data_IF_802356715278
#
_entry.id   IF_802356715278
#
_cell.length_a   1.000
_cell.length_b   1.000
_cell.length_c   1.000
_cell.angle_alpha   90.00
_cell.angle_beta   90.00
_cell.angle_gamma   90.00
#
_symmetry.space_group_name_H-M   'P 1'
#
loop_
_entity.id
_entity.type
_entity.pdbx_description
1 polymer ?
#
# COMPACT_ATOMS: atom_id res chain seq x y z
N UNK A 1 -13.64 17.54 -18.56
CA UNK A 1 -12.95 17.22 -17.46
C UNK A 1 -13.15 18.03 -16.16
N UNK A 2 -13.36 17.90 -14.75
CA UNK A 2 -13.31 18.89 -13.90
C UNK A 2 -11.70 18.95 -13.59
N UNK A 3 -11.28 20.18 -12.89
CA UNK A 3 -9.85 20.38 -12.58
C UNK A 3 -9.45 19.55 -11.41
N UNK A 4 -8.40 18.83 -11.96
CA UNK A 4 -7.54 18.20 -10.96
C UNK A 4 -7.21 18.93 -9.44
N UNK A 5 -7.31 18.37 -8.46
CA UNK A 5 -7.31 19.33 -7.21
C UNK A 5 -6.47 17.74 -6.15
N UNK A 6 -6.48 17.14 -6.04
CA UNK A 6 -6.19 15.97 -5.77
C UNK A 6 -4.98 14.81 -6.29
N UNK A 7 -4.55 14.52 -5.59
CA UNK A 7 -3.30 12.94 -6.48
C UNK A 7 -3.15 11.59 -5.30
N UNK A 8 -3.94 11.09 -5.31
CA UNK A 8 -3.68 9.53 -5.19
C UNK A 8 -2.46 8.41 -5.12
N UNK A 9 -1.55 8.11 -4.19
CA UNK A 9 -0.22 7.17 -4.77
C UNK A 9 -1.07 6.02 -3.90
N UNK A 10 -1.06 5.11 -4.53
CA UNK A 10 -0.31 3.46 -4.27
C UNK A 10 1.04 3.89 -3.69
N UNK A 11 1.01 2.50 -2.58
CA UNK A 11 2.76 2.50 -1.81
C UNK A 11 3.35 1.35 -2.65
N UNK A 12 2.99 -0.14 -3.02
CA UNK A 12 3.96 -1.03 -3.08
C UNK A 12 4.27 -1.19 -4.84
N UNK A 13 5.06 -1.25 -5.19
CA UNK A 13 5.23 -1.16 -6.33
C UNK A 13 5.26 0.42 -6.79
N UNK A 14 4.78 1.25 -6.23
CA UNK A 14 4.57 2.54 -6.98
C UNK A 14 5.61 3.53 -6.21
N UNK A 15 5.08 4.40 -4.90
CA UNK A 15 5.76 5.13 -4.19
C UNK A 15 6.74 4.93 -3.55
N UNK A 16 6.76 3.37 -3.13
CA UNK A 16 7.46 2.29 -1.86
C UNK A 16 8.00 1.31 -2.92
N UNK A 17 9.13 0.90 -3.14
CA UNK A 17 9.83 -0.26 -3.52
C UNK A 17 10.64 -0.71 -2.52
N UNK A 18 10.42 -2.28 -2.82
CA UNK A 18 10.96 -3.38 -1.96
C UNK A 18 12.22 -4.40 -2.12
N UNK A 19 13.36 -3.83 -1.19
CA UNK A 19 14.80 -4.15 -1.98
C UNK A 19 14.99 -5.45 -0.94
N UNK A 20 15.64 -6.63 -2.01
CA UNK A 20 16.35 -7.57 -0.86
C UNK A 20 17.06 -7.23 0.04
N UNK A 21 17.19 -7.07 1.15
CA UNK A 21 17.85 -7.08 2.48
C UNK A 21 18.63 -8.65 3.18
N UNK A 22 19.05 -9.38 3.33
CA UNK A 22 19.13 -10.58 4.07
C UNK A 22 19.55 -10.21 5.61
N UNK A 23 20.70 -9.60 5.40
CA UNK A 23 20.80 -9.32 7.00
C UNK A 23 19.74 -8.33 7.29
N UNK A 24 19.20 -7.39 7.22
CA UNK A 24 18.00 -6.77 7.50
C UNK A 24 16.43 -7.67 7.58
N UNK A 25 16.19 -8.33 7.40
CA UNK A 25 15.22 -9.92 6.52
C UNK A 25 15.76 -10.70 7.91
N UNK A 26 16.62 -11.34 7.87
CA UNK A 26 17.39 -12.41 9.08
C UNK A 26 16.77 -11.70 10.69
N UNK A 27 17.04 -10.25 11.05
CA UNK A 27 16.76 -9.43 12.42
C UNK A 27 15.59 -9.28 11.87
N UNK A 28 14.36 -9.16 11.20
CA UNK A 28 13.05 -9.11 11.71
C UNK A 28 12.38 -10.59 11.97
N UNK A 29 12.84 -11.71 10.93
CA UNK A 29 12.69 -13.06 11.01
C UNK A 29 13.01 -13.45 12.87
N UNK A 30 14.44 -12.90 13.37
CA UNK A 30 14.38 -13.89 14.51
C UNK A 30 13.55 -12.49 15.44
N UNK A 31 13.21 -11.44 15.32
CA UNK A 31 12.68 -10.84 16.01
C UNK A 31 11.17 -10.82 16.48
N UNK A 32 10.85 -11.69 15.25
CA UNK A 32 8.98 -11.85 15.07
C UNK A 32 8.93 -13.56 16.14
N UNK A 33 9.97 -14.38 16.14
CA UNK A 33 10.52 -15.78 16.47
C UNK A 33 10.27 -15.31 18.21
N UNK A 34 11.08 -14.18 18.60
CA UNK A 34 11.21 -13.85 20.59
C UNK A 34 9.81 -13.23 20.45
N UNK A 35 9.03 -12.56 19.96
CA UNK A 35 7.87 -11.38 20.21
C UNK A 35 6.97 -12.97 20.32
N UNK A 36 7.03 -13.94 19.54
CA UNK A 36 6.08 -15.01 19.78
C UNK A 36 6.92 -16.46 20.43
N UNK A 37 7.29 -15.82 21.46
CA UNK A 37 8.24 -16.90 22.45
C UNK A 37 8.95 -18.25 21.70
N UNK A 38 9.28 -18.22 20.65
CA UNK A 38 9.37 -19.24 19.54
C UNK A 38 10.95 -19.45 19.68
N UNK A 39 11.63 -20.43 20.01
CA UNK A 39 13.37 -20.85 19.88
C UNK A 39 13.90 -21.17 18.71
N UNK A 40 12.85 -21.71 17.56
CA UNK A 40 13.33 -22.15 16.49
C UNK A 40 12.47 -20.99 15.40
N UNK A 41 13.62 -20.30 14.45
CA UNK A 41 13.40 -18.94 13.78
C UNK A 41 12.62 -19.89 12.58
N UNK A 42 13.12 -20.49 11.86
CA UNK A 42 12.94 -21.11 10.86
C UNK A 42 11.78 -22.17 10.60
N UNK A 43 11.23 -23.24 11.67
CA UNK A 43 10.19 -23.57 11.61
C UNK A 43 9.20 -22.58 12.06
N UNK A 44 9.27 -21.50 13.09
CA UNK A 44 8.36 -20.63 12.99
C UNK A 44 8.07 -19.70 11.54
N UNK A 45 8.88 -19.08 11.09
CA UNK A 45 8.95 -18.25 9.93
C UNK A 45 8.39 -19.54 8.74
N UNK A 46 8.43 -20.60 8.72
CA UNK A 46 7.44 -21.60 7.87
C UNK A 46 6.15 -22.02 8.32
N UNK A 47 5.96 -21.88 9.36
CA UNK A 47 4.43 -21.74 10.14
C UNK A 47 3.45 -20.82 9.48
N UNK A 48 4.16 -19.60 9.86
CA UNK A 48 3.86 -18.32 9.53
C UNK A 48 3.33 -18.16 8.16
N UNK A 49 4.25 -18.33 7.18
CA UNK A 49 4.17 -18.17 5.69
C UNK A 49 3.06 -19.22 5.44
N UNK A 50 2.92 -20.56 5.64
CA UNK A 50 2.06 -21.88 5.92
C UNK A 50 0.44 -21.31 5.83
N UNK A 51 0.76 -20.80 7.18
CA UNK A 51 -1.10 -19.93 7.60
C UNK A 51 -1.28 -18.41 6.58
N UNK A 52 -0.33 -17.73 6.45
CA UNK A 52 -1.07 -16.83 5.51
C UNK A 52 -1.15 -16.82 4.31
N UNK A 53 -0.58 -17.88 3.78
CA UNK A 53 -1.24 -18.10 2.16
C UNK A 53 -3.38 -18.60 2.32
N UNK A 54 -4.06 -19.34 3.25
CA UNK A 54 -5.31 -19.12 3.52
C UNK A 54 -5.69 -17.78 3.71
N UNK A 55 -5.20 -16.93 4.81
CA UNK A 55 -5.54 -15.78 4.69
C UNK A 55 -5.56 -14.65 3.70
N UNK A 56 -4.48 -14.80 2.78
CA UNK A 56 -4.22 -13.97 1.87
C UNK A 56 -5.54 -14.20 0.10
N UNK A 57 -5.96 -15.84 0.63
CA UNK A 57 -6.50 -16.05 -0.14
C UNK A 57 -8.34 -15.31 0.45
N UNK A 58 -8.31 -15.49 1.36
CA UNK A 58 -9.73 -15.07 2.49
C UNK A 58 -9.84 -13.56 1.65
N UNK A 59 -8.89 -12.57 1.83
CA UNK A 59 -8.36 -11.08 1.75
C UNK A 59 -8.92 -11.26 0.26
N UNK A 60 -8.36 -11.43 -0.63
CA UNK A 60 -8.64 -11.47 -2.00
C UNK A 60 -9.81 -11.77 -2.80
N UNK A 61 -10.79 -12.58 -1.84
CA UNK A 61 -11.83 -13.48 -2.24
C UNK A 61 -13.12 -12.33 -1.95
N UNK A 62 -12.68 -12.04 -0.46
CA UNK A 62 -13.74 -10.62 0.01
C UNK A 62 -13.36 -9.38 -0.20
N UNK A 63 -12.63 -9.02 -0.84
CA UNK A 63 -11.67 -7.86 -1.09
C UNK A 63 -11.86 -7.43 0.66
N UNK A 64 -11.13 -7.92 1.36
CA UNK A 64 -11.45 -7.53 2.85
C UNK A 64 -9.71 -7.43 3.16
N UNK A 65 -9.47 -6.83 4.20
CA UNK A 65 -8.18 -7.15 5.01
C UNK A 65 -8.58 -6.92 6.55
N UNK A 66 -7.85 -7.43 7.30
CA UNK A 66 -7.95 -7.97 9.15
C UNK A 66 -6.96 -6.56 9.58
N UNK A 67 -7.10 -6.10 10.33
CA UNK A 67 -6.55 -5.62 11.27
C UNK A 67 -5.42 -6.38 11.93
N UNK A 68 -3.95 -5.78 12.66
CA UNK A 68 -3.53 -6.28 13.26
C UNK A 68 -3.27 -7.60 14.41
N UNK A 69 -4.71 -7.30 15.30
CA UNK A 69 -4.74 -8.68 16.40
C UNK A 69 -5.69 -9.71 15.32
N UNK A 70 -6.36 -9.11 14.47
CA UNK A 70 -7.22 -10.17 13.94
C UNK A 70 -6.69 -11.08 13.08
N UNK A 71 -5.03 -10.49 12.40
CA UNK A 71 -4.32 -11.56 11.78
C UNK A 71 -3.99 -12.18 12.43
N UNK A 72 -3.21 -11.91 13.19
CA UNK A 72 -2.99 -12.95 14.55
C UNK A 72 -3.58 -13.94 14.96
N UNK A 73 -4.78 -12.95 15.85
CA UNK A 73 -5.56 -13.85 16.59
C UNK A 73 -6.04 -14.97 15.55
N UNK A 74 -6.62 -14.78 15.09
CA UNK A 74 -7.59 -15.59 13.75
C UNK A 74 -6.55 -16.54 12.69
N UNK A 75 -5.81 -16.00 12.47
CA UNK A 75 -4.84 -16.61 11.33
C UNK A 75 -3.68 -17.26 11.81
N UNK A 76 -2.63 -16.04 12.14
CA UNK A 76 -0.98 -16.61 12.41
C UNK A 76 -0.96 -17.57 13.71
N UNK A 77 -1.04 -17.22 14.47
CA UNK A 77 -1.35 -17.40 16.02
C UNK A 77 -2.47 -17.53 16.69
N UNK A 78 -3.23 -18.45 16.41
CA UNK A 78 -4.71 -18.62 16.97
C UNK A 78 -4.37 -19.33 18.30
N UNK A 79 -3.18 -19.83 18.58
CA UNK A 79 -2.78 -20.75 20.14
C UNK A 79 -1.96 -19.56 20.95
N UNK A 80 -1.59 -18.60 20.11
CA UNK A 80 -1.13 -17.78 21.45
C UNK A 80 -2.57 -16.99 22.72
N UNK A 81 -2.25 -16.56 23.52
CA UNK A 81 -2.97 -16.26 24.68
C UNK A 81 -3.27 -14.49 23.95
N UNK A 82 -4.98 -14.45 23.96
CA UNK A 82 -5.03 -13.12 23.49
C UNK A 82 -4.07 -12.06 24.00
N UNK A 83 -4.40 -11.78 25.56
CA UNK A 83 -3.93 -10.45 26.04
C UNK A 83 -2.41 -10.62 26.28
N UNK A 84 -1.83 -11.02 25.51
CA UNK A 84 -0.45 -11.34 25.59
C UNK A 84 -0.34 -11.28 23.94
N UNK A 85 -0.85 -11.57 22.81
CA UNK A 85 -1.02 -11.34 21.38
C UNK A 85 -1.27 -9.41 21.26
N UNK A 86 -1.98 -9.20 21.96
CA UNK A 86 -2.56 -7.78 21.92
C UNK A 86 -1.49 -6.92 21.83
N UNK A 87 -0.52 -7.13 22.92
CA UNK A 87 0.48 -5.98 23.43
C UNK A 87 1.85 -6.25 22.26
N UNK A 88 1.56 -7.22 21.49
CA UNK A 88 2.84 -7.48 20.21
C UNK A 88 2.37 -7.51 19.17
N UNK A 89 1.03 -7.46 18.52
CA UNK A 89 0.16 -8.02 17.30
C UNK A 89 1.09 -6.84 16.15
N UNK A 90 0.82 -5.66 16.45
CA UNK A 90 1.56 -4.49 16.01
C UNK A 90 3.42 -4.73 15.12
N UNK A 91 3.90 -4.90 16.56
CA UNK A 91 5.20 -5.05 16.23
C UNK A 91 5.35 -6.52 15.53
N UNK A 92 4.97 -7.62 15.48
CA UNK A 92 5.35 -8.94 14.76
C UNK A 92 4.63 -8.74 13.07
N UNK A 93 3.26 -8.02 13.38
CA UNK A 93 2.84 -7.23 11.68
C UNK A 93 4.01 -6.83 11.12
N UNK A 94 4.49 -5.53 11.86
CA UNK A 94 5.91 -5.09 11.38
C UNK A 94 6.99 -5.80 11.02
N UNK A 95 7.58 -6.27 11.55
CA UNK A 95 8.48 -7.46 11.38
C UNK A 95 8.32 -8.46 10.80
N UNK A 96 7.08 -8.79 9.93
CA UNK A 96 7.11 -9.95 9.03
C UNK A 96 7.12 -9.29 8.14
N UNK A 97 6.28 -7.42 7.74
CA UNK A 97 6.38 -6.67 6.42
C UNK A 97 7.93 -6.43 6.53
N UNK A 98 8.95 -6.19 6.92
CA UNK A 98 10.02 -6.36 7.25
C UNK A 98 11.15 -7.13 6.80
N UNK A 99 10.54 -8.72 7.45
CA UNK A 99 10.92 -9.94 6.84
C UNK A 99 10.69 -10.05 5.22
N UNK A 100 10.23 -9.35 4.34
CA UNK A 100 10.22 -9.44 3.03
C UNK A 100 10.94 -8.74 2.11
N UNK A 101 11.91 -7.53 3.07
CA UNK A 101 12.87 -7.04 2.88
C UNK A 101 12.40 -5.55 2.90
N UNK A 102 13.67 -4.20 2.65
CA UNK A 102 13.73 -3.10 2.94
C UNK A 102 13.04 -2.46 2.00
N UNK A 103 12.29 -1.02 2.26
CA UNK A 103 11.29 -0.55 1.71
C UNK A 103 11.87 1.26 1.26
N UNK A 104 12.42 1.36 0.25
CA UNK A 104 12.12 3.06 0.20
C UNK A 104 11.47 3.57 -0.77
N UNK A 105 11.44 5.00 -0.62
CA UNK A 105 10.83 5.54 -1.46
C UNK A 105 11.60 5.56 -3.07
N UNK A 106 10.84 5.22 -3.96
CA UNK A 106 11.29 5.06 -5.50
C UNK A 106 11.80 6.17 -5.96
N UNK A 107 12.69 6.35 -6.61
CA UNK A 107 13.16 7.08 -7.75
C UNK A 107 12.68 8.21 -8.24
N UNK A 108 13.03 9.91 -7.88
CA UNK A 108 12.10 10.46 -8.27
C UNK A 108 10.72 10.53 -7.19
N UNK A 109 10.48 9.95 -6.42
CA UNK A 109 9.57 10.21 -5.61
C UNK A 109 9.55 11.31 -4.51
N UNK A 110 10.33 11.18 -3.61
CA UNK A 110 10.48 12.25 -3.25
C UNK A 110 10.41 14.40 -3.83
N UNK A 111 10.57 14.29 -4.65
CA UNK A 111 10.52 15.05 -6.53
C UNK A 111 9.29 15.09 -6.45
N UNK A 112 8.56 14.44 -6.83
CA UNK A 112 7.20 14.12 -7.39
C UNK A 112 6.17 14.58 -6.00
N UNK A 113 6.30 14.18 -5.04
CA UNK A 113 5.48 14.79 -3.45
C UNK A 113 5.87 15.79 -2.99
N UNK A 114 6.98 16.46 -3.08
CA UNK A 114 7.06 17.60 -3.07
C UNK A 114 6.91 19.06 -4.52
N UNK A 115 6.74 18.45 -5.92
CA UNK A 115 6.69 19.28 -6.87
C UNK A 115 5.20 19.40 -7.03
N UNK A 116 4.37 18.31 -6.92
CA UNK A 116 2.66 18.63 -6.71
C UNK A 116 1.99 18.97 -5.39
N UNK A 117 2.57 18.86 -4.46
CA UNK A 117 2.23 19.58 -2.80
C UNK A 117 2.71 21.23 -3.23
N UNK A 118 4.04 21.57 -4.13
CA UNK A 118 3.90 23.16 -4.29
C UNK A 118 3.25 23.58 -5.04
N UNK A 119 2.58 22.53 -6.27
CA UNK A 119 1.78 23.36 -7.15
C UNK A 119 0.48 23.27 -6.70
N UNK A 120 -0.13 22.63 -5.18
CA UNK A 120 -1.38 23.34 -4.25
C UNK A 120 -2.14 21.79 -4.71
N UNK A 121 -1.45 20.67 -5.12
CA UNK A 121 -2.54 19.16 -5.23
C UNK A 121 -2.45 18.87 -3.47
N UNK A 122 -3.60 18.33 -3.55
CA UNK A 122 -3.81 17.72 -1.96
C UNK A 122 -3.20 16.49 -2.48
N UNK A 123 -2.47 15.54 -1.44
CA UNK A 123 -1.99 14.18 -2.02
C UNK A 123 -2.72 13.06 -0.79
N UNK A 124 -2.62 12.68 -1.26
CA UNK A 124 -3.20 10.79 -0.56
C UNK A 124 -2.16 9.79 -0.87
N UNK A 125 -2.54 9.02 0.17
CA UNK A 125 -2.05 7.72 0.13
C UNK A 125 -3.22 6.70 -0.08
N UNK A 126 -3.71 5.63 -1.19
CA UNK A 126 -4.44 4.34 -0.80
C UNK A 126 -4.19 3.65 -1.15
N UNK A 127 -3.97 2.33 0.09
CA UNK A 127 -2.66 1.01 -0.31
C UNK A 127 -3.76 0.13 0.57
N UNK A 128 -2.91 -1.36 -0.58
CA UNK A 128 -3.71 -2.52 -0.21
C UNK A 128 -2.48 -3.20 0.88
N UNK A 129 -2.49 -3.25 2.04
CA UNK A 129 -1.53 -3.75 2.89
C UNK A 129 -2.12 -4.20 4.24
N UNK A 130 -1.47 -5.47 5.17
CA UNK A 130 -1.37 -5.78 6.52
C UNK A 130 -0.47 -4.55 6.82
N UNK A 131 -0.74 -4.34 8.31
CA UNK A 131 -0.10 -3.51 9.30
C UNK A 131 -0.34 -2.58 9.39
N UNK A 132 -0.70 -1.48 10.55
CA UNK A 132 -1.36 -0.84 10.87
C UNK A 132 -0.70 0.94 11.07
N UNK A 133 0.78 0.25 11.61
CA UNK A 133 1.45 1.22 11.97
C UNK A 133 2.85 1.64 10.85
N UNK A 134 3.13 0.93 10.23
CA UNK A 134 4.24 0.87 9.17
C UNK A 134 4.26 1.93 8.45
N UNK A 135 3.01 2.59 7.89
CA UNK A 135 3.34 3.75 6.87
C UNK A 135 3.19 5.17 7.82
N UNK A 136 2.40 5.07 8.98
CA UNK A 136 2.25 6.51 9.73
C UNK A 136 3.67 6.47 10.65
N UNK A 137 4.30 5.47 10.85
CA UNK A 137 5.84 5.63 10.95
C UNK A 137 6.96 5.93 10.39
N UNK A 138 6.58 5.68 9.05
CA UNK A 138 7.61 6.10 7.70
C UNK A 138 7.26 7.34 7.43
N UNK A 139 6.36 7.70 7.43
CA UNK A 139 5.68 9.11 7.04
C UNK A 139 6.75 10.19 8.11
N UNK A 140 6.29 9.45 9.58
CA UNK A 140 6.95 10.53 10.77
C UNK A 140 8.38 10.14 10.73
N UNK A 141 9.20 9.62 10.50
CA UNK A 141 10.48 9.14 10.10
C UNK A 141 11.44 10.25 8.89
N UNK A 142 10.31 9.80 7.75
CA UNK A 142 11.36 10.25 6.39
C UNK A 142 10.63 12.25 6.57
N UNK A 143 9.91 12.70 7.48
CA UNK A 143 9.02 13.98 7.63
C UNK A 143 8.36 14.21 6.18
N UNK A 144 7.38 13.22 6.12
CA UNK A 144 6.98 13.14 5.25
C UNK A 144 4.72 13.62 5.46
N UNK A 145 5.01 13.39 6.61
CA UNK A 145 3.11 13.60 6.93
C UNK A 145 3.04 14.72 6.69
N UNK A 146 3.33 16.06 6.38
CA UNK A 146 3.24 17.28 6.40
C UNK A 146 2.54 17.13 4.71
N UNK A 147 3.03 16.32 4.01
CA UNK A 147 2.39 16.64 2.50
C UNK A 147 1.50 15.12 2.34
N UNK A 148 0.74 14.87 2.89
CA UNK A 148 -0.37 13.81 2.82
C UNK A 148 -1.19 14.29 3.68
N UNK A 149 -2.75 14.64 3.48
CA UNK A 149 -3.92 15.20 4.37
C UNK A 149 -4.74 13.99 3.99
N UNK A 150 -4.58 12.39 3.34
CA UNK A 150 -5.23 11.22 3.69
C UNK A 150 -4.25 10.42 3.36
N UNK A 151 -4.28 9.04 4.41
CA UNK A 151 -3.54 7.82 4.51
C UNK A 151 -4.35 6.84 5.04
N UNK A 152 -5.31 6.64 3.62
CA UNK A 152 -6.37 5.05 3.62
C UNK A 152 -5.40 3.38 3.35
N UNK A 153 -5.34 3.08 4.94
CA UNK A 153 -5.19 1.91 4.51
C UNK A 153 -5.96 0.58 4.59
N UNK A 154 -6.05 -0.42 3.79
CA UNK A 154 -6.69 -1.08 3.90
C UNK A 154 -6.77 -1.91 5.29
N UNK A 155 -5.73 -2.32 5.95
CA UNK A 155 -5.43 -2.87 7.24
C UNK A 155 -6.12 -1.84 8.66
N UNK A 156 -6.75 -0.87 8.20
CA UNK A 156 -7.08 0.20 9.28
C UNK A 156 -8.82 0.19 8.75
N UNK A 157 -9.06 0.72 7.28
CA UNK A 157 -10.51 0.77 6.94
C UNK A 157 -11.20 -0.82 7.06
N UNK A 158 -10.33 -1.99 6.46
CA UNK A 158 -10.96 -3.32 6.32
C UNK A 158 -11.19 -3.95 5.16
N UNK A 159 -11.21 -2.47 4.11
CA UNK A 159 -11.56 -2.50 2.61
C UNK A 159 -10.25 -2.69 1.72
N UNK A 160 -10.04 -3.36 0.66
CA UNK A 160 -9.40 -3.40 -0.26
C UNK A 160 -9.60 -2.99 -1.90
N UNK A 161 -8.23 -2.50 -2.31
CA UNK A 161 -8.86 -2.01 -3.68
C UNK A 161 -9.02 -3.51 -4.58
N UNK A 162 -9.64 -3.92 -5.55
CA UNK A 162 -10.36 -2.80 -6.28
C UNK A 162 -11.79 -2.47 -5.79
N UNK A 163 -12.26 -2.46 -4.38
CA UNK A 163 -13.54 -2.12 -4.33
C UNK A 163 -13.55 -0.41 -4.24
N UNK A 164 -14.21 0.35 -4.99
CA UNK A 164 -14.51 1.94 -4.85
C UNK A 164 -14.44 2.73 -3.90
N UNK A 165 -14.80 1.95 -2.67
CA UNK A 165 -15.34 2.71 -1.51
C UNK A 165 -13.83 3.04 -0.60
N UNK A 166 -13.15 2.28 -0.66
CA UNK A 166 -11.57 2.88 -0.53
C UNK A 166 -11.17 3.93 -0.94
N UNK A 167 -11.20 4.13 -2.27
CA UNK A 167 -11.01 5.62 -3.03
C UNK A 167 -12.01 6.88 -2.70
N UNK A 168 -13.30 6.50 -1.89
CA UNK A 168 -14.22 7.37 -1.98
C UNK A 168 -13.14 7.53 -0.13
N UNK A 169 -13.17 6.77 0.89
CA UNK A 169 -12.96 7.26 2.05
C UNK A 169 -11.68 8.28 1.40
N UNK A 170 -10.82 8.00 0.90
CA UNK A 170 -9.38 8.69 0.50
C UNK A 170 -10.28 10.56 -0.33
N UNK A 171 -11.22 10.06 -0.79
CA UNK A 171 -11.52 11.53 -1.22
C UNK A 171 -12.29 12.21 -0.30
N UNK A 172 -12.99 12.04 0.72
CA UNK A 172 -13.63 12.30 1.70
C UNK A 172 -12.82 12.95 2.43
N UNK A 173 -11.71 11.94 3.35
CA UNK A 173 -10.51 12.77 3.76
C UNK A 173 -9.87 14.06 3.43
N UNK A 174 -10.04 13.70 1.71
CA UNK A 174 -9.11 15.50 1.49
C UNK A 174 -10.22 16.06 1.09
N UNK A 175 -11.94 16.18 1.08
CA UNK A 175 -12.41 17.08 1.05
C UNK A 175 -12.56 17.38 -0.49
N UNK A 176 -12.87 16.02 -1.15
CA UNK A 176 -12.91 16.40 -2.43
C UNK A 176 -13.72 15.43 -3.70
N UNK A 177 -14.11 15.67 -4.91
CA UNK A 177 -14.68 14.44 -5.34
C UNK A 177 -13.95 13.84 -5.90
N UNK A 178 -14.44 12.49 -5.94
CA UNK A 178 -13.67 11.80 -7.30
C UNK A 178 -13.25 12.42 -8.17
N UNK A 179 -13.52 13.18 -9.24
CA UNK A 179 -13.69 13.30 -10.17
C UNK A 179 -12.44 14.87 -10.40
N UNK A 180 -12.38 15.25 -9.30
CA UNK A 180 -11.46 16.03 -9.31
C UNK A 180 -10.12 15.47 -8.85
N UNK A 181 -10.07 13.79 -8.80
CA UNK A 181 -8.60 13.18 -8.13
C UNK A 181 -8.01 12.41 -9.62
N UNK A 182 -6.41 12.13 -9.07
CA UNK A 182 -5.89 11.30 -9.91
C UNK A 182 -5.72 10.46 -8.88
N UNK A 183 -5.48 9.13 -9.66
CA UNK A 183 -4.99 7.81 -8.99
C UNK A 183 -3.56 7.45 -9.58
N UNK A 184 -1.98 7.45 -8.72
CA UNK A 184 -1.03 6.56 -9.51
C UNK A 184 -0.77 5.48 -8.98
N UNK A 185 -0.87 4.25 -9.88
CA UNK A 185 -0.39 2.89 -8.92
C UNK A 185 0.22 2.56 -10.19
N UNK A 186 0.73 0.97 -9.79
CA UNK A 186 1.24 -0.06 -10.90
C UNK A 186 0.24 -1.41 -11.31
N UNK A 187 -0.58 -1.26 -10.36
CA UNK A 187 -1.65 -2.29 -11.06
C UNK A 187 -2.89 -2.36 -11.86
N UNK A 188 -2.86 -2.99 -13.10
CA UNK A 188 -4.40 -2.41 -13.75
C UNK A 188 -5.52 -3.05 -13.21
N UNK A 189 -5.69 -4.47 -12.41
CA UNK A 189 -6.97 -4.85 -11.92
C UNK A 189 -7.28 -4.28 -10.42
N UNK A 190 -6.46 -4.16 -9.93
CA UNK A 190 -6.46 -3.55 -8.47
C UNK A 190 -7.02 -2.19 -8.61
N UNK A 191 -5.91 -1.63 -8.60
CA UNK A 191 -5.97 0.07 -8.76
C UNK A 191 -6.46 0.60 -10.04
N UNK A 192 -6.20 0.67 -11.13
CA UNK A 192 -6.80 1.02 -12.21
C UNK A 192 -8.47 0.96 -12.13
N UNK A 193 -8.82 -0.37 -12.47
CA UNK A 193 -10.26 -0.31 -12.21
C UNK A 193 -11.08 -0.62 -11.01
N UNK A 194 -10.14 -0.34 -9.96
CA UNK A 194 -11.48 0.09 -8.40
C UNK A 194 -10.89 1.47 -8.87
N UNK A 195 -10.11 2.41 -9.50
CA UNK A 195 -10.44 4.15 -9.30
C UNK A 195 -11.26 4.48 -10.07
N UNK A 196 -11.51 3.25 -11.23
CA UNK A 196 -12.31 3.79 -12.28
C UNK A 196 -13.70 3.54 -11.95
N UNK A 197 -13.75 2.28 -11.26
CA UNK A 197 -14.87 2.09 -10.17
C UNK A 197 -15.25 3.24 -9.11
N UNK A 198 -14.54 4.04 -8.75
CA UNK A 198 -14.93 5.16 -7.73
C UNK A 198 -15.25 6.71 -8.47
N UNK A 199 -14.95 6.29 -9.90
CA UNK A 199 -14.71 7.65 -10.35
C UNK A 199 -14.28 8.71 -10.54
N UNK A 200 -12.82 7.57 -10.10
CA UNK A 200 -11.80 9.22 -10.14
C UNK A 200 -11.62 9.81 -11.75
N UNK A 201 -11.11 11.20 -11.68
CA UNK A 201 -11.09 11.22 -12.48
C UNK A 201 -10.03 11.33 -13.72
N UNK A 202 -8.83 10.77 -13.38
CA UNK A 202 -7.94 10.05 -14.01
C UNK A 202 -7.14 9.54 -12.90
N UNK A 203 -6.51 8.59 -14.52
CA UNK A 203 -5.32 7.49 -13.46
C UNK A 203 -4.04 6.69 -14.49
N UNK A 204 -3.08 6.95 -13.72
CA UNK A 204 -1.84 7.46 -13.81
C UNK A 204 -1.27 5.28 -13.49
N UNK A 205 -1.17 5.10 -14.80
CA UNK A 205 -0.12 3.58 -14.71
C UNK A 205 1.51 3.88 -14.67
N UNK A 206 2.11 3.51 -13.64
CA UNK A 206 3.90 3.97 -13.14
C UNK A 206 4.20 2.19 -13.35
N UNK A 207 4.60 1.41 -14.42
CA UNK A 207 5.23 0.03 -14.86
C UNK A 207 6.18 0.75 -15.93
N UNK A 208 7.09 -0.43 -15.76
CA UNK A 208 8.22 -0.40 -16.61
C UNK A 208 7.95 -0.93 -18.27
N UNK A 209 8.48 -0.61 -18.95
CA UNK A 209 8.10 -0.93 -20.67
C UNK A 209 7.96 -2.57 -20.44
N UNK A 210 8.92 -3.33 -20.27
CA UNK A 210 9.24 -4.92 -20.00
C UNK A 210 8.06 -5.65 -19.35
N UNK A 211 7.66 -5.01 -18.15
CA UNK A 211 6.16 -5.32 -17.32
C UNK A 211 5.24 -4.93 -17.90
N UNK A 212 4.74 -3.94 -18.98
CA UNK A 212 3.72 -3.38 -19.67
C UNK A 212 3.67 -4.58 -20.80
N UNK A 213 4.30 -5.01 -21.27
CA UNK A 213 4.68 -5.69 -22.44
C UNK A 213 4.10 -6.87 -22.46
N UNK A 214 3.95 -7.98 -20.88
CA UNK A 214 3.01 -8.78 -20.62
C UNK A 214 1.93 -8.83 -19.83
N UNK A 215 1.15 -7.14 -19.90
CA UNK A 215 -0.29 -7.15 -19.28
C UNK A 215 -1.44 -7.12 -20.32
N UNK A 216 -2.35 -7.42 -20.04
CA UNK A 216 -3.34 -7.49 -21.18
C UNK A 216 -4.33 -5.83 -20.25
N UNK A 217 -4.30 -4.76 -21.67
CA UNK A 217 -5.15 -3.68 -21.26
C UNK A 217 -6.96 -3.95 -21.99
N UNK A 218 -7.27 -3.81 -20.99
CA UNK A 218 -8.86 -3.59 -21.94
C UNK A 218 -10.10 -2.60 -21.44
N UNK A 219 -10.68 -1.78 -21.96
CA UNK A 219 -11.52 -0.69 -21.88
C UNK A 219 -11.71 -0.66 -20.29
N UNK A 220 -11.87 -1.58 -19.38
CA UNK A 220 -12.20 -1.82 -18.01
C UNK A 220 -10.80 -0.93 -17.39
N UNK A 221 -9.83 -1.56 -17.62
CA UNK A 221 -8.24 -1.48 -16.87
C UNK A 221 -7.77 -0.42 -17.55
N UNK A 222 -7.89 0.42 -19.09
CA UNK A 222 -7.47 1.39 -19.44
C UNK A 222 -6.59 2.59 -18.88
N UNK A 223 -5.81 2.59 -18.74
CA UNK A 223 -5.12 4.04 -17.96
C UNK A 223 -5.32 5.28 -18.66
N UNK A 224 -5.48 6.17 -18.52
CA UNK A 224 -5.73 7.72 -19.33
C UNK A 224 -3.80 8.15 -19.26
N UNK A 225 -2.97 7.79 -18.45
CA UNK A 225 -1.78 8.01 -18.95
C UNK A 225 -0.45 6.88 -18.33
N UNK A 226 0.43 6.60 -19.15
CA UNK A 226 0.99 5.33 -18.55
C UNK A 226 2.44 6.32 -18.55
N UNK A 227 3.58 6.02 -17.57
CA UNK A 227 4.55 6.61 -16.77
C UNK A 227 5.78 5.55 -16.85
N UNK A 228 6.73 5.33 -16.98
CA UNK A 228 8.03 4.53 -17.46
C UNK A 228 9.06 5.10 -15.88
N UNK A 229 9.36 6.15 -15.75
CA UNK A 229 9.81 6.97 -14.73
C UNK A 229 9.17 7.45 -14.05
N UNK A 230 9.14 7.62 -12.61
CA UNK A 230 8.17 8.30 -11.49
C UNK A 230 8.24 9.54 -11.87
N UNK A 231 9.45 10.06 -11.55
CA UNK A 231 9.42 12.04 -12.06
C UNK A 231 8.45 12.38 -12.84
N UNK A 232 8.53 11.69 -13.70
CA UNK A 232 7.38 11.98 -15.54
C UNK A 232 6.21 12.48 -15.39
N UNK A 233 5.54 12.20 -13.98
CA UNK A 233 4.13 11.89 -13.69
C UNK A 233 4.45 13.99 -13.18
N UNK A 234 5.02 14.55 -13.25
CA UNK A 234 5.48 15.89 -13.04
C UNK A 234 5.30 16.42 -14.48
N UNK A 235 5.64 15.76 -15.12
CA UNK A 235 5.23 16.53 -16.75
C UNK A 235 3.96 16.41 -17.77
N UNK A 236 3.17 15.26 -16.53
CA UNK A 236 1.71 15.22 -17.27
C UNK A 236 1.05 16.45 -17.66
N UNK A 237 0.55 16.88 -18.68
CA UNK A 237 -0.74 18.12 -18.40
C UNK A 237 -1.70 18.03 -17.69
N UNK A 238 -2.45 16.96 -17.30
CA UNK A 238 -3.22 17.35 -16.59
C UNK A 238 -2.81 17.48 -14.82
N UNK A 239 -2.03 17.11 -14.65
CA UNK A 239 -0.96 17.96 -13.51
C UNK A 239 -0.10 19.30 -13.42
N UNK A 240 -0.47 20.37 -14.75
CA UNK A 240 0.20 21.35 -14.98
C UNK A 240 -0.55 22.77 -14.73
#
# INVERSE_FOLDING_TARGET
MKKIKGVFFDLGGTLRICEENPAHQEKAMARMAELAGRADVKDFIDMVEARYAPYRDWALTENREAGDFELWHKWLLPEMESGALEKVCHELTFQYRQAKGKRRVVDGGLQVIRGLYERGYRLGIISNLIGEDEIPGWLREDGLTQYFGAVVLSSVCHIRKPDPEIYRLGCEELGLEPEECVSVADNLGRDITGAKMAGIGANILFISPEKLAKKTITDENRPDHIVHQFKDILDLPILQ
#
